data_IF_400735911428
#
_entry.id   IF_400735911428
#
_cell.length_a   1.000
_cell.length_b   1.000
_cell.length_c   1.000
_cell.angle_alpha   90.00
_cell.angle_beta   90.00
_cell.angle_gamma   90.00
#
_symmetry.space_group_name_H-M   'P 1'
#
loop_
_entity.id
_entity.type
_entity.pdbx_description
1 polymer ?
#
# COMPACT_ATOMS: atom_id res chain seq x y z
N UNK A 1 20.75 -15.52 -57.59
CA UNK A 1 20.31 -14.21 -56.87
C UNK A 1 20.71 -14.81 -55.39
N UNK A 2 21.15 -13.94 -54.91
CA UNK A 2 21.47 -13.89 -53.05
C UNK A 2 20.27 -14.25 -52.27
N UNK A 3 19.19 -14.92 -51.62
CA UNK A 3 18.53 -14.70 -50.87
C UNK A 3 19.26 -14.42 -49.39
N UNK A 4 19.11 -13.68 -48.40
CA UNK A 4 19.51 -12.64 -47.68
C UNK A 4 18.09 -13.27 -46.80
N UNK A 5 18.06 -13.75 -45.66
CA UNK A 5 17.57 -14.63 -44.73
C UNK A 5 17.75 -12.88 -43.66
N UNK A 6 16.39 -12.35 -43.44
CA UNK A 6 16.29 -11.44 -42.39
C UNK A 6 15.76 -12.66 -40.90
N UNK A 7 16.24 -13.02 -39.85
CA UNK A 7 16.37 -13.13 -38.84
C UNK A 7 15.45 -12.05 -38.09
N UNK A 8 13.96 -11.87 -38.06
CA UNK A 8 13.31 -11.25 -36.36
C UNK A 8 13.71 -12.35 -35.61
N UNK A 9 14.63 -10.90 -34.40
CA UNK A 9 14.38 -11.90 -33.36
C UNK A 9 13.14 -10.87 -32.00
N UNK A 10 12.44 -11.74 -32.03
CA UNK A 10 11.43 -11.03 -31.40
C UNK A 10 12.17 -11.20 -29.64
N UNK A 11 12.05 -10.09 -29.06
CA UNK A 11 12.48 -9.87 -27.73
C UNK A 11 11.38 -10.19 -26.62
N UNK A 12 10.94 -11.23 -25.94
CA UNK A 12 9.62 -11.35 -24.94
C UNK A 12 10.45 -10.64 -23.84
N UNK A 13 9.73 -9.44 -23.26
CA UNK A 13 10.06 -8.40 -22.54
C UNK A 13 9.33 -8.74 -21.62
N UNK A 14 9.72 -9.66 -20.24
CA UNK A 14 9.18 -10.15 -19.25
C UNK A 14 9.15 -8.99 -18.31
N UNK A 15 7.69 -7.96 -18.50
CA UNK A 15 7.61 -7.09 -17.41
C UNK A 15 7.70 -7.77 -15.97
N UNK A 16 8.55 -8.70 -15.56
CA UNK A 16 8.17 -8.51 -13.88
C UNK A 16 7.70 -7.50 -12.99
N UNK A 17 6.14 -7.32 -13.18
CA UNK A 17 5.56 -6.31 -12.14
C UNK A 17 6.41 -6.57 -10.33
N UNK A 18 6.41 -5.29 -10.25
CA UNK A 18 7.10 -5.17 -9.09
C UNK A 18 5.54 -5.06 -7.82
N UNK A 19 5.64 -6.54 -7.30
CA UNK A 19 4.83 -7.30 -6.73
C UNK A 19 4.86 -6.59 -5.31
N UNK A 20 4.00 -6.37 -4.63
CA UNK A 20 3.55 -6.77 -2.66
C UNK A 20 3.57 -7.98 -3.00
N UNK A 21 4.47 -8.69 -2.07
CA UNK A 21 4.28 -10.03 -1.62
C UNK A 21 4.04 -9.92 -0.54
N UNK A 22 2.82 -10.82 0.16
CA UNK A 22 2.15 -11.14 1.48
C UNK A 22 2.86 -12.20 2.07
N UNK A 23 2.89 -13.05 3.41
CA UNK A 23 2.29 -13.60 4.08
C UNK A 23 1.89 -13.56 5.50
N UNK A 24 0.61 -14.22 5.40
CA UNK A 24 -0.05 -14.26 7.02
C UNK A 24 1.30 -15.58 7.70
N UNK A 25 1.75 -15.09 9.03
CA UNK A 25 2.15 -15.63 10.06
C UNK A 25 1.24 -16.47 10.89
N UNK A 26 1.38 -17.84 10.88
CA UNK A 26 0.36 -18.89 11.12
C UNK A 26 0.71 -19.51 12.20
N UNK A 27 -0.04 -20.03 13.72
CA UNK A 27 0.37 -20.84 14.69
C UNK A 27 0.22 -22.36 14.03
N UNK A 28 0.60 -23.36 14.28
CA UNK A 28 0.61 -24.47 13.97
C UNK A 28 -0.62 -25.49 13.83
N UNK A 29 -1.08 -25.05 15.56
CA UNK A 29 -2.35 -25.47 15.91
C UNK A 29 -2.84 -23.77 16.42
N UNK A 30 -4.31 -23.59 15.75
CA UNK A 30 -4.53 -22.13 15.70
C UNK A 30 -5.81 -22.62 16.71
N UNK A 31 -6.01 -21.38 17.50
CA UNK A 31 -7.20 -21.47 18.42
C UNK A 31 -8.12 -20.96 17.52
N UNK A 32 -9.97 -21.07 17.92
CA UNK A 32 -10.93 -20.32 17.22
C UNK A 32 -10.83 -19.20 17.10
N UNK A 33 -10.13 -18.24 18.14
CA UNK A 33 -9.66 -17.13 17.92
C UNK A 33 -9.08 -16.60 16.72
N UNK A 34 -7.75 -17.18 17.02
CA UNK A 34 -6.45 -16.98 15.52
C UNK A 34 -6.96 -17.49 14.13
N UNK A 35 -8.05 -18.79 14.08
CA UNK A 35 -8.72 -18.85 13.00
C UNK A 35 -9.61 -17.80 12.37
N UNK A 36 -10.47 -17.27 13.22
CA UNK A 36 -11.18 -16.23 12.71
C UNK A 36 -10.60 -15.03 12.59
N UNK A 37 -9.39 -14.78 13.50
CA UNK A 37 -8.52 -13.50 13.12
C UNK A 37 -7.67 -13.71 11.80
N UNK A 38 -7.15 -14.83 11.37
CA UNK A 38 -6.09 -15.38 9.88
C UNK A 38 -7.47 -14.91 8.90
N UNK A 39 -8.57 -15.99 8.71
CA UNK A 39 -9.35 -15.54 7.71
C UNK A 39 -10.35 -14.61 7.62
N UNK A 40 -9.66 -13.59 8.37
CA UNK A 40 -10.33 -11.89 8.23
C UNK A 40 -9.21 -11.11 7.58
N UNK A 41 -8.19 -11.52 8.22
CA UNK A 41 -6.59 -11.01 7.72
C UNK A 41 -6.18 -11.02 5.86
N UNK A 42 -6.33 -12.76 6.15
CA UNK A 42 -6.07 -12.92 4.49
C UNK A 42 -7.19 -12.36 3.36
N UNK A 43 -8.36 -12.74 3.72
CA UNK A 43 -9.16 -11.82 3.19
C UNK A 43 -8.71 -10.44 2.48
N UNK A 44 -8.72 -9.44 4.12
CA UNK A 44 -8.09 -8.05 3.73
C UNK A 44 -7.13 -7.39 3.20
N UNK A 45 -6.05 -8.39 3.39
CA UNK A 45 -4.97 -8.24 2.59
C UNK A 45 -4.62 -8.47 1.27
N UNK A 46 -5.83 -9.83 0.73
CA UNK A 46 -6.06 -10.21 -0.73
C UNK A 46 -6.64 -8.95 -1.14
N UNK A 47 -7.51 -8.41 -0.85
CA UNK A 47 -8.41 -7.08 -1.34
C UNK A 47 -7.28 -6.30 -1.49
N UNK A 48 -6.58 -6.04 -0.61
CA UNK A 48 -5.88 -4.48 -0.75
C UNK A 48 -4.25 -4.81 -1.65
N UNK A 49 -3.76 -6.04 -1.70
CA UNK A 49 -2.81 -6.30 -2.77
C UNK A 49 -3.12 -6.08 -3.62
N UNK A 50 -4.59 -6.90 -4.27
CA UNK A 50 -4.87 -7.41 -5.58
C UNK A 50 -5.55 -5.71 -6.07
N UNK A 51 -5.61 -4.70 -5.11
CA UNK A 51 -6.21 -3.83 -5.47
C UNK A 51 -4.73 -2.76 -5.99
N UNK A 52 -3.62 -2.43 -4.85
CA UNK A 52 -2.63 -1.86 -5.60
C UNK A 52 -1.69 -2.26 -6.52
N UNK A 53 -2.23 -3.41 -7.02
CA UNK A 53 -1.55 -4.47 -8.12
C UNK A 53 -2.13 -3.64 -9.19
N UNK A 54 -3.29 -2.53 -9.10
CA UNK A 54 -3.98 -2.63 -10.52
C UNK A 54 -3.37 -0.60 -10.73
N UNK A 55 -2.76 -0.45 -9.87
CA UNK A 55 -2.24 1.18 -9.93
C UNK A 55 -1.14 1.60 -9.63
N UNK A 56 -0.22 0.85 -9.04
CA UNK A 56 1.51 0.92 -8.69
C UNK A 56 1.95 -0.15 -9.30
N UNK A 57 3.07 -0.05 -9.61
CA UNK A 57 4.39 -1.51 -9.46
C UNK A 57 5.02 -1.20 -8.68
N UNK A 58 4.51 -0.68 -6.91
CA UNK A 58 5.34 -0.93 -5.76
C UNK A 58 5.60 -2.52 -5.28
N UNK A 59 7.01 -2.54 -5.47
CA UNK A 59 7.40 -3.49 -4.41
C UNK A 59 7.52 -3.90 -2.56
N UNK A 60 7.54 -4.98 -2.14
CA UNK A 60 7.66 -5.02 -0.97
C UNK A 60 7.60 -6.22 -0.24
N UNK A 61 8.06 -7.36 0.61
CA UNK A 61 7.89 -8.54 0.79
C UNK A 61 7.21 -8.05 2.30
N UNK A 62 6.08 -8.14 2.36
CA UNK A 62 4.93 -8.01 3.88
C UNK A 62 5.44 -9.03 4.91
N UNK A 63 5.55 -9.54 5.73
CA UNK A 63 4.96 -10.11 6.70
C UNK A 63 3.46 -9.41 7.44
N UNK A 64 3.12 -10.34 7.43
CA UNK A 64 1.49 -9.91 8.08
C UNK A 64 1.63 -10.96 9.41
N UNK A 65 0.93 -10.54 10.67
CA UNK A 65 0.31 -11.15 11.79
C UNK A 65 -0.33 -10.90 12.20
N UNK A 66 -1.23 -11.63 13.28
CA UNK A 66 -2.09 -11.68 14.20
C UNK A 66 -1.42 -11.29 15.47
N UNK A 67 -1.22 -10.00 15.92
CA UNK A 67 -1.17 -9.98 17.29
C UNK A 67 -1.66 -8.96 18.41
N UNK A 68 -2.53 -10.10 19.26
CA UNK A 68 -3.08 -9.37 20.07
C UNK A 68 -3.11 -8.10 21.07
N UNK A 69 -2.06 -8.08 21.62
CA UNK A 69 -1.81 -6.54 21.96
C UNK A 69 -1.54 -5.22 21.33
N UNK A 70 -1.47 -5.51 19.81
CA UNK A 70 -1.96 -4.45 19.43
C UNK A 70 -3.51 -3.89 19.45
N UNK A 71 -3.57 -2.17 19.96
CA UNK A 71 -4.74 -2.15 19.73
C UNK A 71 -5.78 -1.90 18.97
N UNK A 72 -5.07 -1.78 17.17
CA UNK A 72 -5.85 -1.39 15.90
C UNK A 72 -5.35 -2.40 15.36
N UNK A 73 -4.31 -1.67 14.18
CA UNK A 73 -3.20 -2.58 13.45
C UNK A 73 -1.70 -1.35 13.58
N UNK A 74 -0.59 -1.80 13.10
CA UNK A 74 0.70 -1.30 12.94
C UNK A 74 1.72 -1.72 11.58
N UNK A 75 2.33 -1.07 11.28
CA UNK A 75 3.16 -1.52 10.90
C UNK A 75 4.93 -0.36 10.28
N UNK A 76 6.04 -1.29 9.84
CA UNK A 76 6.65 -0.79 9.99
C UNK A 76 7.82 -0.93 8.15
N UNK A 77 8.77 0.54 7.82
CA UNK A 77 9.33 0.01 6.65
C UNK A 77 9.58 -1.05 6.44
N UNK A 78 10.43 -1.94 7.13
CA UNK A 78 10.64 -3.19 7.20
C UNK A 78 9.66 -4.26 6.43
N UNK A 79 8.36 -4.17 6.09
CA UNK A 79 7.76 -5.16 5.91
C UNK A 79 6.99 -5.16 7.04
N UNK A 80 7.34 -5.51 7.80
CA UNK A 80 6.35 -6.07 9.30
C UNK A 80 5.06 -5.49 9.52
N UNK A 81 3.94 -6.27 9.21
CA UNK A 81 2.18 -5.51 8.82
C UNK A 81 1.75 -6.38 10.48
N UNK A 82 1.25 -6.09 11.64
CA UNK A 82 0.40 -6.43 12.11
C UNK A 82 -1.22 -5.92 12.71
N UNK A 83 -1.97 -6.88 12.82
CA UNK A 83 -3.21 -6.81 13.30
C UNK A 83 -3.49 -7.19 14.64
N UNK A 84 -4.27 -6.34 15.28
CA UNK A 84 -4.90 -6.02 16.75
C UNK A 84 -6.01 -7.58 16.85
N UNK A 85 -6.37 -7.47 17.93
CA UNK A 85 -7.35 -8.49 18.44
C UNK A 85 -8.86 -8.16 17.84
N UNK A 86 -9.04 -6.59 17.75
CA UNK A 86 -10.20 -6.01 17.70
C UNK A 86 -10.52 -6.02 15.86
N UNK A 87 -11.77 -6.83 15.47
CA UNK A 87 -11.87 -7.31 14.20
C UNK A 87 -12.47 -6.09 13.14
N UNK A 88 -12.75 -5.22 13.75
CA UNK A 88 -13.25 -4.13 13.20
C UNK A 88 -11.84 -3.51 12.50
N UNK A 89 -10.67 -3.62 12.73
CA UNK A 89 -9.36 -3.26 12.06
C UNK A 89 -9.53 -4.30 10.72
N UNK A 90 -9.89 -5.32 10.82
CA UNK A 90 -8.95 -6.51 10.14
C UNK A 90 -10.09 -6.36 8.54
N UNK A 91 -9.55 -5.32 7.86
CA UNK A 91 -10.74 -4.41 7.03
C UNK A 91 -9.44 -4.39 5.88
N UNK A 92 -10.11 -4.14 4.45
CA UNK A 92 -9.17 -4.08 3.35
C UNK A 92 -9.21 -2.36 3.44
N UNK A 93 -9.78 -1.79 3.95
CA UNK A 93 -9.08 -0.13 4.19
C UNK A 93 -8.24 -0.23 5.08
N UNK A 94 -7.85 -0.90 6.35
CA UNK A 94 -6.66 -1.08 7.38
C UNK A 94 -5.50 -1.68 6.64
N UNK A 95 -5.81 -2.62 5.63
CA UNK A 95 -4.37 -3.23 5.47
C UNK A 95 -3.72 -2.41 4.14
N UNK A 96 -4.50 -1.33 3.48
CA UNK A 96 -4.26 -0.70 2.76
C UNK A 96 -3.34 0.50 3.37
N UNK A 97 -4.08 1.27 4.59
CA UNK A 97 -3.57 1.99 5.42
C UNK A 97 -1.81 1.04 5.47
N UNK A 98 -2.06 0.04 6.05
CA UNK A 98 -0.82 -0.12 6.70
C UNK A 98 0.51 -0.87 5.62
N UNK A 99 0.15 -0.82 4.65
CA UNK A 99 0.67 -0.71 3.51
C UNK A 99 1.38 0.11 2.87
N UNK A 100 0.81 1.01 2.92
CA UNK A 100 1.26 2.44 3.20
C UNK A 100 2.39 2.79 3.59
N UNK A 101 2.20 2.41 5.29
CA UNK A 101 3.27 2.70 6.29
C UNK A 101 4.63 1.87 6.15
N UNK A 102 4.61 0.15 5.30
CA UNK A 102 5.59 -0.63 4.74
C UNK A 102 6.25 0.40 3.30
N UNK A 103 5.62 1.02 2.71
CA UNK A 103 5.99 1.50 1.62
C UNK A 103 7.02 3.11 2.11
N UNK A 104 6.66 3.86 3.07
CA UNK A 104 7.28 4.59 3.31
C UNK A 104 6.80 5.47 4.26
N UNK A 105 5.16 5.74 4.19
CA UNK A 105 4.43 6.85 5.20
C UNK A 105 4.66 7.03 6.21
N UNK A 106 5.20 7.79 6.96
CA UNK A 106 5.35 7.79 8.27
C UNK A 106 6.47 7.33 9.25
N UNK A 107 7.16 6.51 8.05
CA UNK A 107 9.03 5.84 8.46
C UNK A 107 9.97 5.90 8.18
N UNK A 108 9.96 7.13 6.61
CA UNK A 108 11.43 7.35 6.46
C UNK A 108 11.17 9.13 6.21
N UNK A 109 12.28 9.36 6.40
CA UNK A 109 13.13 10.28 6.74
C UNK A 109 12.99 11.22 5.12
N UNK A 110 12.29 10.54 4.06
CA UNK A 110 12.16 11.28 2.67
C UNK A 110 11.00 11.57 3.08
N UNK A 111 9.79 10.69 3.56
CA UNK A 111 8.37 10.85 3.46
C UNK A 111 8.55 12.42 5.03
N UNK A 112 9.31 12.27 5.87
CA UNK A 112 9.20 13.42 6.48
C UNK A 112 9.40 14.85 6.05
N UNK A 113 10.59 15.10 5.11
CA UNK A 113 11.18 16.01 4.46
C UNK A 113 10.60 16.26 3.20
N UNK A 114 9.85 15.67 2.47
CA UNK A 114 9.12 16.15 1.60
C UNK A 114 7.47 16.55 2.36
N UNK A 115 6.77 16.43 3.07
CA UNK A 115 5.98 16.51 3.83
C UNK A 115 6.28 17.91 4.38
N UNK A 116 7.31 18.29 5.13
CA UNK A 116 7.49 19.70 5.65
C UNK A 116 8.05 20.52 4.56
N UNK A 117 8.14 20.27 3.64
CA UNK A 117 8.75 21.16 2.51
C UNK A 117 7.14 21.36 1.59
N UNK A 118 6.49 20.21 2.02
CA UNK A 118 5.19 20.46 1.15
C UNK A 118 5.54 20.06 -0.03
N UNK A 119 6.61 18.96 -0.94
CA UNK A 119 7.23 18.84 -1.77
C UNK A 119 7.01 17.40 -2.21
N UNK A 120 5.75 17.52 -3.26
CA UNK A 120 5.20 16.35 -3.64
C UNK A 120 4.87 16.83 -5.16
N UNK A 121 5.25 16.91 -5.83
CA UNK A 121 5.07 17.09 -7.17
C UNK A 121 4.56 16.58 -8.05
N UNK A 122 4.49 15.08 -8.20
CA UNK A 122 3.79 14.75 -8.91
C UNK A 122 2.38 13.73 -8.13
N UNK A 123 2.23 13.84 -6.88
CA UNK A 123 1.38 13.51 -5.43
C UNK A 123 0.47 14.39 -5.71
N UNK A 124 0.78 15.96 -5.53
CA UNK A 124 0.13 17.26 -5.43
C UNK A 124 -0.93 17.26 -7.10
N UNK A 125 -0.47 17.61 -7.90
CA UNK A 125 -0.67 17.38 -9.16
C UNK A 125 -1.60 16.32 -9.46
N UNK A 126 -1.74 15.14 -9.20
CA UNK A 126 -2.67 14.14 -9.17
C UNK A 126 -3.55 14.86 -8.03
N UNK A 127 -3.34 14.85 -6.65
CA UNK A 127 -4.69 15.47 -5.85
C UNK A 127 -5.61 16.49 -6.46
N UNK A 128 -4.87 17.13 -7.10
CA UNK A 128 -5.63 18.72 -7.42
C UNK A 128 -6.44 17.93 -8.99
N UNK A 129 -6.24 17.18 -9.31
CA UNK A 129 -6.66 16.50 -10.57
C UNK A 129 -8.24 15.70 -9.89
N UNK A 130 -8.13 15.77 -8.66
CA UNK A 130 -9.25 14.86 -8.23
C UNK A 130 -10.19 15.88 -7.27
N UNK A 131 -9.66 17.17 -7.02
CA UNK A 131 -10.31 17.84 -5.45
C UNK A 131 -10.40 19.35 -6.19
N UNK A 132 -9.49 19.19 -7.37
CA UNK A 132 -9.69 20.96 -7.89
C UNK A 132 -8.19 21.50 -7.61
N UNK A 133 -7.73 22.41 -8.18
CA UNK A 133 -6.34 23.16 -8.29
C UNK A 133 -6.05 23.75 -7.05
N UNK A 134 -6.47 23.78 -5.90
CA UNK A 134 -6.67 24.51 -4.52
C UNK A 134 -5.93 23.18 -3.48
N UNK A 135 -6.15 21.82 -4.00
CA UNK A 135 -6.38 20.98 -2.82
C UNK A 135 -4.53 20.44 -2.73
N UNK A 136 -4.23 20.72 -1.50
CA UNK A 136 -3.23 20.41 -0.82
C UNK A 136 -3.47 19.11 0.15
N UNK A 137 -1.93 18.78 -0.01
CA UNK A 137 -1.42 17.21 0.62
C UNK A 137 -1.17 17.99 2.31
N UNK A 138 -1.50 17.36 3.12
CA UNK A 138 -0.85 17.34 4.79
C UNK A 138 -0.97 16.63 5.30
N UNK A 139 0.47 16.25 6.10
CA UNK A 139 1.30 15.33 6.84
C UNK A 139 0.92 15.20 8.28
N UNK A 140 0.80 14.30 9.05
CA UNK A 140 1.04 14.76 10.34
C UNK A 140 0.83 13.48 11.38
N UNK A 141 1.82 13.42 12.19
CA UNK A 141 1.78 12.33 13.67
C UNK A 141 1.98 10.49 12.63
N UNK A 142 2.81 10.44 11.37
CA UNK A 142 3.05 9.87 10.94
C UNK A 142 2.17 9.28 9.15
N UNK A 143 1.01 10.71 9.44
CA UNK A 143 0.36 10.33 8.29
C UNK A 143 0.14 11.76 7.43
N UNK A 144 -0.72 11.16 6.61
CA UNK A 144 -1.06 11.86 5.61
C UNK A 144 -2.38 12.14 4.91
N UNK A 145 -3.34 13.14 4.04
CA UNK A 145 -4.76 13.70 3.84
C UNK A 145 -4.43 13.96 2.65
N UNK A 146 -5.39 14.13 1.50
CA UNK A 146 -6.60 13.56 1.78
C UNK A 146 -6.16 12.05 1.53
N UNK A 147 -6.76 11.17 1.59
CA UNK A 147 -6.76 9.88 0.68
C UNK A 147 -6.05 8.84 1.31
N UNK A 148 -4.96 9.37 3.08
CA UNK A 148 -4.52 8.40 3.80
C UNK A 148 -5.24 6.84 4.50
N UNK A 149 -6.38 6.94 4.20
CA UNK A 149 -7.27 6.13 5.18
C UNK A 149 -7.16 6.25 6.35
N UNK A 150 -6.99 6.74 7.31
CA UNK A 150 -6.57 7.06 8.34
C UNK A 150 -7.86 6.41 9.14
N UNK A 151 -9.11 6.61 8.80
CA UNK A 151 -10.29 6.62 9.52
C UNK A 151 -11.68 5.72 8.91
N UNK A 152 -12.12 5.16 9.08
CA UNK A 152 -13.30 4.29 8.88
C UNK A 152 -13.96 5.06 8.07
N UNK A 153 -14.35 6.43 8.01
CA UNK A 153 -15.00 7.38 7.43
C UNK A 153 -14.78 7.89 6.06
N UNK A 154 -13.24 7.66 5.84
CA UNK A 154 -12.22 7.92 4.39
C UNK A 154 -13.09 7.05 3.54
N UNK A 155 -13.35 5.58 3.89
CA UNK A 155 -13.45 4.95 2.73
C UNK A 155 -14.76 4.58 1.86
N UNK A 156 -14.20 4.80 0.43
CA UNK A 156 -14.92 4.27 -0.14
C UNK A 156 -14.84 3.63 -1.52
N UNK A 157 -14.70 2.58 -2.44
CA UNK A 157 -14.07 2.35 -3.45
C UNK A 157 -13.41 3.44 -4.65
N UNK A 158 -14.09 4.53 -4.37
CA UNK A 158 -12.82 5.84 -5.34
C UNK A 158 -12.61 6.09 -4.34
N UNK A 159 -11.88 6.45 -2.78
CA UNK A 159 -11.11 6.59 -2.57
C UNK A 159 -10.16 5.63 -1.68
N UNK A 160 -10.29 4.20 -1.72
CA UNK A 160 -9.40 3.26 -2.15
C UNK A 160 -8.39 3.23 -3.15
N UNK A 161 -9.03 3.33 -4.67
CA UNK A 161 -8.55 3.67 -5.45
C UNK A 161 -7.35 4.68 -5.72
N UNK A 162 -7.71 5.76 -5.14
CA UNK A 162 -7.17 7.43 -5.05
C UNK A 162 -6.24 7.34 -4.05
N UNK A 163 -6.12 6.27 -3.04
CA UNK A 163 -5.38 5.99 -2.03
C UNK A 163 -4.41 5.37 -2.67
N UNK A 164 -4.46 4.70 -3.54
CA UNK A 164 -3.12 3.60 -4.09
C UNK A 164 -2.79 4.64 -5.50
N UNK A 165 -3.26 5.15 -5.69
CA UNK A 165 -2.59 6.53 -7.46
C UNK A 165 -2.03 7.09 -6.28
N UNK A 166 -2.55 7.65 -5.25
CA UNK A 166 -1.28 8.75 -4.18
C UNK A 166 -0.46 8.53 -3.86
N UNK A 167 -0.16 7.23 -3.09
CA UNK A 167 0.93 6.66 -3.02
C UNK A 167 2.26 6.04 -4.15
N UNK A 168 1.57 5.52 -5.45
CA UNK A 168 2.26 5.77 -6.29
C UNK A 168 2.90 7.23 -6.87
N UNK A 169 2.18 8.10 -7.06
CA UNK A 169 2.80 9.34 -7.14
C UNK A 169 3.65 9.54 -6.07
N UNK A 170 3.31 9.32 -4.65
CA UNK A 170 4.05 9.81 -3.56
C UNK A 170 5.98 9.21 -3.37
N UNK A 171 5.68 8.03 -4.20
CA UNK A 171 6.97 7.18 -4.10
C UNK A 171 7.64 7.64 -5.79
N UNK A 172 6.83 8.14 -6.58
CA UNK A 172 7.45 8.98 -7.72
C UNK A 172 8.29 10.36 -7.34
N UNK A 173 7.83 10.68 -6.19
CA UNK A 173 8.37 11.75 -5.57
C UNK A 173 8.87 11.77 -4.31
N UNK A 174 9.67 10.37 -4.09
CA UNK A 174 11.25 10.23 -3.71
C UNK A 174 10.81 9.52 -2.65
N UNK A 175 9.51 9.27 -1.91
CA UNK A 175 9.50 8.94 -0.59
C UNK A 175 9.99 7.55 -0.25
#
# INVERSE_FOLDING_TARGET
MRFSLLTVVVAYASTASAALNWSLQKASNPTSDQTDAYGRIEEAMRRAVARYSRFTDASKTIRVYYAPGVPTAEANYNGDLRFGSNRAYMTERTAMHEIAHTLGVGQTAAFDRNCAANNWPSATRLLQSFDGANARISCGGGHFWPYGLNYDNEWSETNANRHVQMIDAMLADGM
#
